data_IF_907917343127
#
_entry.id   IF_907917343127
#
_cell.length_a   1.000
_cell.length_b   1.000
_cell.length_c   1.000
_cell.angle_alpha   90.00
_cell.angle_beta   90.00
_cell.angle_gamma   90.00
#
_symmetry.space_group_name_H-M   'P 1'
#
loop_
_entity.id
_entity.type
_entity.pdbx_description
1 polymer ?
#
# COMPACT_ATOMS: atom_id res chain seq x y z
N UNK A 1 -9.41 16.46 -1.50
CA UNK A 1 -8.74 14.88 -1.02
C UNK A 1 -8.99 14.80 0.44
N UNK A 2 -8.92 16.18 1.51
CA UNK A 2 -9.08 15.65 2.67
C UNK A 2 -10.11 14.95 3.37
N UNK A 3 -11.52 15.41 2.82
CA UNK A 3 -12.59 14.88 3.11
C UNK A 3 -12.87 13.65 2.80
N UNK A 4 -12.44 13.10 1.75
CA UNK A 4 -12.50 11.55 1.53
C UNK A 4 -11.97 10.59 2.28
N UNK A 5 -10.80 11.20 3.08
CA UNK A 5 -9.43 10.33 3.90
C UNK A 5 -10.63 10.44 5.11
N UNK A 6 -11.36 11.84 5.27
CA UNK A 6 -11.89 11.68 6.92
C UNK A 6 -12.97 10.34 6.76
N UNK A 7 -13.83 10.34 5.21
CA UNK A 7 -15.04 9.87 5.14
C UNK A 7 -14.93 8.06 5.44
N UNK A 8 -13.49 8.02 4.91
CA UNK A 8 -12.95 6.34 4.54
C UNK A 8 -12.55 6.44 5.70
N UNK A 9 -12.18 6.69 6.59
CA UNK A 9 -11.31 6.14 7.91
C UNK A 9 -12.40 5.18 8.91
N UNK A 10 -13.26 5.35 8.93
CA UNK A 10 -14.48 4.52 9.70
C UNK A 10 -14.60 3.14 8.99
N UNK A 11 -14.83 3.08 7.63
CA UNK A 11 -14.85 1.88 7.14
C UNK A 11 -13.53 1.00 6.93
N UNK A 12 -12.36 1.84 6.28
CA UNK A 12 -10.96 1.01 7.12
C UNK A 12 -10.75 0.79 8.30
N UNK A 13 -10.78 0.86 9.31
CA UNK A 13 -11.12 0.89 10.95
C UNK A 13 -12.17 -0.68 10.83
N UNK A 14 -13.20 -0.35 10.40
CA UNK A 14 -13.93 -2.27 10.35
C UNK A 14 -13.87 -2.66 9.81
N UNK A 15 -13.06 -2.24 8.65
CA UNK A 15 -12.44 -3.57 7.97
C UNK A 15 -11.49 -4.30 8.40
N UNK A 16 -10.60 -3.80 9.11
CA UNK A 16 -9.54 -4.19 9.71
C UNK A 16 -9.61 -4.60 10.97
N UNK A 17 -10.92 -4.62 11.89
CA UNK A 17 -10.96 -5.47 13.05
C UNK A 17 -11.95 -6.42 12.52
N UNK A 18 -12.87 -6.43 11.78
CA UNK A 18 -13.04 -7.23 11.55
C UNK A 18 -12.11 -8.40 11.02
N UNK A 19 -11.20 -8.28 9.98
CA UNK A 19 -10.09 -8.49 9.22
C UNK A 19 -9.04 -9.38 10.62
N UNK A 20 -9.03 -8.30 11.43
CA UNK A 20 -8.05 -9.14 12.63
C UNK A 20 -8.88 -10.23 13.42
N UNK A 21 -10.11 -10.13 13.84
CA UNK A 21 -11.17 -10.77 14.89
C UNK A 21 -11.43 -12.24 13.59
N UNK A 22 -11.29 -12.40 12.33
CA UNK A 22 -11.12 -13.19 11.42
C UNK A 22 -9.89 -14.08 10.99
N UNK A 23 -8.86 -12.95 11.76
CA UNK A 23 -7.39 -13.63 11.17
C UNK A 23 -6.76 -13.49 10.07
N UNK A 24 -7.87 -13.03 9.43
CA UNK A 24 -7.47 -12.82 7.41
C UNK A 24 -6.63 -11.10 6.60
N UNK A 25 -6.30 -10.82 7.97
CA UNK A 25 -5.13 -9.29 7.67
C UNK A 25 -4.93 -9.36 6.11
N UNK A 26 -4.52 -10.63 5.51
CA UNK A 26 -3.86 -10.63 4.61
C UNK A 26 -4.84 -10.98 3.00
N UNK A 27 -5.66 -11.86 3.34
CA UNK A 27 -6.27 -11.59 2.63
C UNK A 27 -7.28 -10.41 2.13
N UNK A 28 -7.83 -9.90 3.45
CA UNK A 28 -8.80 -8.74 3.57
C UNK A 28 -7.58 -7.63 2.61
N UNK A 29 -6.35 -7.30 2.87
CA UNK A 29 -5.50 -6.25 2.17
C UNK A 29 -5.86 -6.96 0.69
N UNK A 30 -5.67 -7.86 0.29
CA UNK A 30 -5.22 -8.97 -1.49
C UNK A 30 -6.96 -8.30 -2.01
N UNK A 31 -7.78 -8.24 -1.23
CA UNK A 31 -9.13 -8.36 -2.12
C UNK A 31 -9.93 -6.97 -1.53
N UNK A 32 -9.49 -6.16 -0.94
CA UNK A 32 -9.78 -4.24 -0.70
C UNK A 32 -8.63 -3.91 -1.83
N UNK A 33 -7.32 -4.47 -2.01
CA UNK A 33 -6.51 -4.11 -3.58
C UNK A 33 -7.58 -4.04 -4.91
N UNK A 34 -7.73 -5.52 -5.18
CA UNK A 34 -8.37 -5.56 -6.17
C UNK A 34 -9.60 -5.03 -6.38
N UNK A 35 -10.69 -4.71 -5.32
CA UNK A 35 -11.99 -3.86 -5.42
C UNK A 35 -11.52 -2.56 -5.78
N UNK A 36 -10.92 -2.14 -5.05
CA UNK A 36 -9.99 -0.71 -5.25
C UNK A 36 -9.61 -0.58 -7.00
N UNK A 37 -9.06 -1.43 -7.18
CA UNK A 37 -8.30 -1.36 -8.67
C UNK A 37 -9.63 -1.44 -9.82
N UNK A 38 -10.78 -1.96 -9.26
CA UNK A 38 -11.54 -2.56 -10.48
C UNK A 38 -12.60 -0.65 -10.34
N UNK A 39 -12.83 -0.25 -8.99
CA UNK A 39 -13.52 1.04 -8.58
C UNK A 39 -12.82 1.82 -9.36
N UNK A 40 -11.41 1.81 -9.13
CA UNK A 40 -10.57 3.17 -9.94
C UNK A 40 -10.52 2.89 -11.64
N UNK A 41 -10.91 1.91 -12.00
CA UNK A 41 -11.35 1.77 -13.59
C UNK A 41 -11.31 3.01 -13.96
N UNK A 42 -11.14 2.89 -15.25
CA UNK A 42 -11.99 4.57 -15.97
C UNK A 42 -13.19 3.93 -16.92
N UNK A 43 -13.17 2.39 -16.85
CA UNK A 43 -15.05 1.88 -17.25
C UNK A 43 -15.67 2.48 -16.41
N UNK A 44 -15.13 1.75 -15.28
CA UNK A 44 -16.10 1.35 -14.25
C UNK A 44 -16.66 2.22 -13.17
N UNK A 45 -15.58 3.79 -13.23
CA UNK A 45 -15.52 5.04 -12.04
C UNK A 45 -17.22 5.57 -12.47
N UNK A 46 -17.65 5.53 -13.84
CA UNK A 46 -18.81 6.36 -14.26
C UNK A 46 -19.98 5.68 -13.72
N UNK A 47 -19.52 4.10 -14.03
CA UNK A 47 -21.34 3.71 -13.43
C UNK A 47 -21.37 3.73 -12.32
N UNK A 48 -20.42 3.81 -11.12
CA UNK A 48 -20.41 4.30 -9.53
C UNK A 48 -21.22 5.31 -9.41
N UNK A 49 -21.62 6.21 -10.60
CA UNK A 49 -22.02 7.84 -10.08
C UNK A 49 -23.68 7.71 -10.97
N UNK A 50 -23.31 6.53 -12.14
CA UNK A 50 -24.93 6.29 -12.78
C UNK A 50 -26.37 6.33 -11.95
N UNK A 51 -27.40 6.72 -11.65
CA UNK A 51 -28.60 6.37 -11.42
C UNK A 51 -28.82 5.07 -12.16
N UNK A 52 -28.77 4.80 -13.00
CA UNK A 52 -28.91 3.43 -14.01
C UNK A 52 -28.45 1.87 -13.60
N UNK A 53 -27.77 2.10 -12.31
CA UNK A 53 -27.09 0.94 -12.16
C UNK A 53 -26.87 1.01 -10.68
N UNK A 54 -27.78 -0.10 -10.00
CA UNK A 54 -28.36 -0.37 -9.08
C UNK A 54 -27.20 -0.81 -8.08
N UNK A 55 -27.02 -0.78 -6.55
CA UNK A 55 -26.08 -1.29 -5.56
C UNK A 55 -25.74 -2.66 -5.90
N UNK A 56 -26.97 -3.24 -5.89
CA UNK A 56 -27.12 -5.04 -6.43
C UNK A 56 -25.60 -5.22 -7.91
N UNK A 57 -25.97 -4.43 -8.80
CA UNK A 57 -25.62 -4.23 -10.04
C UNK A 57 -23.90 -4.52 -9.70
N UNK A 58 -23.36 -3.50 -8.99
CA UNK A 58 -22.69 -2.83 -8.67
C UNK A 58 -22.03 -3.70 -8.12
N UNK A 59 -22.46 -4.66 -7.17
CA UNK A 59 -21.58 -5.70 -6.40
C UNK A 59 -21.70 -6.94 -6.89
N UNK A 60 -22.57 -7.14 -8.08
CA UNK A 60 -22.07 -8.10 -8.54
C UNK A 60 -21.27 -7.81 -9.64
N UNK A 61 -21.06 -6.67 -10.48
CA UNK A 61 -19.59 -6.54 -11.13
C UNK A 61 -18.54 -6.53 -10.51
N UNK A 62 -18.07 -5.90 -9.32
CA UNK A 62 -17.16 -6.24 -8.96
C UNK A 62 -16.41 -7.84 -7.95
N UNK A 63 -18.02 -8.53 -7.59
CA UNK A 63 -17.31 -9.77 -7.04
C UNK A 63 -17.02 -10.49 -8.65
N UNK A 64 -17.66 -10.77 -9.32
CA UNK A 64 -17.56 -11.77 -10.98
C UNK A 64 -16.23 -11.18 -11.60
N UNK A 65 -15.98 -9.81 -11.21
CA UNK A 65 -14.38 -9.53 -11.95
C UNK A 65 -13.34 -9.75 -10.87
N UNK A 66 -13.53 -9.83 -9.75
CA UNK A 66 -12.99 -10.38 -8.45
C UNK A 66 -12.34 -11.68 -8.16
N UNK A 67 -13.73 -12.29 -8.56
CA UNK A 67 -13.59 -13.82 -8.48
C UNK A 67 -13.31 -14.33 -6.80
N UNK A 68 -12.78 -15.21 -6.67
CA UNK A 68 -12.41 -16.27 -5.30
C UNK A 68 -11.32 -14.72 -4.34
N UNK A 69 -11.64 -13.67 -4.73
CA UNK A 69 -10.02 -12.85 -3.85
C UNK A 69 -11.21 -12.25 -2.70
N UNK A 70 -12.46 -11.96 -3.22
CA UNK A 70 -13.57 -11.48 -2.68
C UNK A 70 -14.15 -12.28 -1.45
N UNK A 71 -14.12 -12.90 -0.41
CA UNK A 71 -14.54 -13.42 0.79
C UNK A 71 -16.16 -13.33 0.46
N UNK A 72 -17.36 -13.84 1.90
CA UNK A 72 -18.36 -13.89 1.96
C UNK A 72 -18.73 -12.11 3.12
N UNK A 73 -17.49 -11.90 3.69
CA UNK A 73 -17.49 -11.01 4.47
C UNK A 73 -17.11 -9.52 3.68
N UNK A 74 -16.06 -9.87 2.94
CA UNK A 74 -15.94 -8.64 2.02
C UNK A 74 -16.83 -8.38 0.95
N UNK A 75 -17.90 -9.53 -0.01
CA UNK A 75 -18.65 -8.93 -0.43
C UNK A 75 -19.75 -8.46 0.17
N UNK A 76 -19.91 -8.68 1.62
CA UNK A 76 -20.85 -7.68 2.21
C UNK A 76 -20.19 -6.47 2.64
N UNK A 77 -19.42 -6.28 2.84
CA UNK A 77 -18.61 -4.93 2.79
C UNK A 77 -18.75 -3.80 2.10
N UNK A 78 -18.04 -4.73 0.76
CA UNK A 78 -18.48 -3.66 -0.64
C UNK A 78 -20.19 -3.36 -0.89
N UNK A 79 -20.98 -4.25 -0.52
CA UNK A 79 -22.41 -4.40 -0.53
C UNK A 79 -22.82 -3.37 0.28
N UNK A 80 -22.20 -2.91 1.65
CA UNK A 80 -22.68 -1.66 2.44
C UNK A 80 -22.54 -0.81 2.23
N UNK A 81 -20.78 -0.45 1.14
CA UNK A 81 -19.94 0.44 0.44
C UNK A 81 -21.10 1.29 -0.61
N UNK A 82 -21.49 0.16 -1.46
CA UNK A 82 -22.37 0.18 -2.76
C UNK A 82 -23.97 0.90 -2.16
N UNK A 83 -24.40 0.47 -1.00
CA UNK A 83 -25.95 1.02 -0.84
C UNK A 83 -25.98 2.62 0.24
N UNK A 84 -24.54 2.55 0.60
CA UNK A 84 -24.28 3.92 0.90
C UNK A 84 -23.77 5.52 -0.33
N UNK A 85 -23.39 4.95 -1.28
CA UNK A 85 -22.97 5.41 -2.71
C UNK A 85 -21.31 5.89 -2.19
N UNK A 86 -20.38 4.91 -1.79
CA UNK A 86 -19.41 4.85 -1.23
C UNK A 86 -18.12 4.33 -1.74
N UNK A 87 -18.58 3.67 -2.52
CA UNK A 87 -17.61 2.71 -3.58
C UNK A 87 -16.10 3.92 -4.17
N UNK A 88 -16.68 4.62 -4.56
CA UNK A 88 -15.21 5.57 -4.82
C UNK A 88 -14.73 5.99 -3.78
N UNK A 89 -14.81 5.37 -2.61
CA UNK A 89 -13.87 6.15 -1.65
C UNK A 89 -13.05 3.80 -1.47
N UNK A 90 -12.95 3.09 -1.71
CA UNK A 90 -12.18 1.95 -2.05
C UNK A 90 -10.75 2.01 -2.01
N UNK A 91 -10.24 3.03 -3.08
CA UNK A 91 -8.68 3.14 -2.94
C UNK A 91 -8.39 3.86 -1.59
N UNK A 92 -8.97 4.51 -1.05
CA UNK A 92 -8.63 5.48 0.33
C UNK A 92 -8.98 4.74 1.50
N UNK A 93 -10.06 3.52 1.17
CA UNK A 93 -10.51 2.34 2.49
C UNK A 93 -9.22 1.48 2.16
N UNK A 94 -8.75 1.08 0.99
CA UNK A 94 -7.34 0.14 0.73
C UNK A 94 -6.31 0.76 1.66
N UNK A 95 -5.78 1.76 1.07
CA UNK A 95 -4.35 2.72 1.82
C UNK A 95 -4.62 3.02 2.95
N UNK A 96 -5.48 2.93 4.28
CA UNK A 96 -5.95 3.53 4.97
C UNK A 96 -5.95 2.07 5.91
N UNK A 97 -6.35 0.99 5.49
CA UNK A 97 -6.64 -0.18 5.54
C UNK A 97 -4.81 -1.04 6.05
N UNK A 98 -3.71 -1.04 4.92
CA UNK A 98 -2.75 -1.03 4.97
C UNK A 98 -1.64 -0.20 6.13
N UNK A 99 -2.20 0.83 6.56
CA UNK A 99 -1.28 1.44 7.30
C UNK A 99 -2.11 0.81 9.11
N UNK A 100 -2.76 0.51 8.92
CA UNK A 100 -3.32 0.29 10.19
C UNK A 100 -2.42 -1.56 10.36
N UNK A 101 -3.09 -2.27 9.29
CA UNK A 101 -2.02 -3.41 9.25
C UNK A 101 -0.64 -3.68 9.55
N UNK A 102 -0.05 -2.58 8.86
CA UNK A 102 1.59 -2.33 8.47
C UNK A 102 1.72 -2.13 10.91
N UNK A 103 1.11 -1.37 11.19
CA UNK A 103 0.97 -1.24 12.72
C UNK A 103 1.04 -2.40 13.37
N UNK A 104 -0.02 -3.20 13.11
CA UNK A 104 -0.50 -4.16 14.06
C UNK A 104 0.95 -5.28 14.15
N UNK A 105 0.89 -5.47 12.57
CA UNK A 105 2.35 -6.78 11.97
C UNK A 105 3.63 -5.73 12.73
N UNK A 106 3.74 -5.01 12.74
CA UNK A 106 4.71 -4.03 13.39
C UNK A 106 5.57 -4.17 12.11
N UNK A 107 5.41 -3.98 10.78
CA UNK A 107 5.87 -4.29 9.53
C UNK A 107 6.04 -2.80 9.00
N UNK A 108 7.05 -2.54 8.44
CA UNK A 108 7.91 -1.08 8.06
C UNK A 108 8.08 -1.24 6.66
N UNK A 109 7.34 -0.60 5.69
CA UNK A 109 7.79 -0.36 4.02
C UNK A 109 8.91 0.60 3.89
N UNK A 110 10.11 -0.47 2.80
CA UNK A 110 11.17 0.36 2.76
C UNK A 110 11.53 0.41 1.68
N UNK A 111 11.53 1.48 0.57
CA UNK A 111 11.76 1.59 -0.39
C UNK A 111 13.63 1.73 -0.50
N UNK A 112 13.91 0.94 -1.23
CA UNK A 112 15.62 0.79 -2.09
C UNK A 112 15.86 1.30 -3.46
N UNK A 113 16.59 2.20 -3.38
CA UNK A 113 16.94 3.15 -4.74
C UNK A 113 18.49 2.46 -4.82
N UNK A 114 19.03 1.96 -6.04
CA UNK A 114 20.20 1.58 -5.70
C UNK A 114 20.78 1.38 -7.06
N UNK A 115 22.13 2.14 -7.36
CA UNK A 115 22.50 2.32 -8.60
C UNK A 115 22.83 0.60 -9.89
N UNK A 116 22.78 0.10 -9.20
CA UNK A 116 22.65 -1.78 -9.51
C UNK A 116 21.49 -2.47 -9.23
N UNK A 117 21.21 -3.57 -9.86
CA UNK A 117 19.80 -4.17 -9.62
C UNK A 117 20.70 -5.31 -8.10
N UNK A 118 20.16 -5.10 -7.37
CA UNK A 118 20.37 -6.02 -5.82
C UNK A 118 19.87 -7.65 -6.46
N UNK A 119 21.03 -8.53 -6.33
CA UNK A 119 20.70 -9.91 -6.20
C UNK A 119 20.13 -10.16 -4.65
N UNK A 120 19.71 -11.40 -4.84
CA UNK A 120 18.78 -12.29 -3.45
C UNK A 120 19.39 -11.92 -2.46
N UNK A 121 20.94 -12.65 -2.50
CA UNK A 121 21.58 -12.11 -0.89
C UNK A 121 22.25 -10.86 -0.61
N UNK A 122 22.02 -10.11 -1.67
CA UNK A 122 22.09 -8.59 -0.89
C UNK A 122 20.60 -8.31 -0.80
N UNK A 123 19.84 -8.29 -1.20
CA UNK A 123 18.69 -8.54 -0.84
C UNK A 123 18.18 -8.58 0.83
N UNK A 124 18.41 -10.11 0.92
CA UNK A 124 18.23 -10.57 2.23
C UNK A 124 18.93 -10.31 2.88
N UNK A 125 20.34 -10.15 2.82
CA UNK A 125 21.27 -9.10 4.21
C UNK A 125 20.91 -7.60 4.53
N UNK A 126 20.60 -6.59 3.31
CA UNK A 126 20.04 -5.32 3.53
C UNK A 126 18.48 -5.72 4.60
N UNK A 127 17.58 -6.53 3.80
CA UNK A 127 16.32 -6.69 4.68
C UNK A 127 16.70 -7.09 6.36
N UNK A 128 17.65 -8.11 6.67
CA UNK A 128 18.01 -8.57 8.23
C UNK A 128 18.69 -7.25 8.90
N UNK A 129 19.33 -6.80 7.95
CA UNK A 129 20.01 -5.50 8.91
C UNK A 129 19.40 -4.16 8.91
N UNK A 130 18.14 -4.13 7.86
CA UNK A 130 17.55 -3.12 8.62
C UNK A 130 16.11 -3.35 9.13
N UNK A 131 15.29 -4.66 9.63
CA UNK A 131 14.97 -5.37 10.47
C UNK A 131 15.48 -5.16 12.01
N UNK A 132 16.87 -5.53 12.13
CA UNK A 132 17.26 -5.42 13.36
C UNK A 132 17.56 -4.11 13.76
N UNK A 133 17.90 -2.99 13.16
CA UNK A 133 18.05 -1.80 13.21
C UNK A 133 16.71 -1.00 13.56
N UNK A 134 15.50 -1.28 12.68
CA UNK A 134 13.76 -1.03 12.82
C UNK A 134 13.35 -1.77 14.06
N UNK A 135 13.70 -2.48 14.44
CA UNK A 135 13.29 -3.34 15.23
C UNK A 135 11.45 -3.94 14.33
N UNK A 136 11.41 -3.91 13.30
CA UNK A 136 10.35 -4.65 12.77
C UNK A 136 10.89 -5.02 12.01
N UNK A 137 9.50 -5.47 10.97
CA UNK A 137 9.40 -6.67 10.06
C UNK A 137 9.63 -5.61 8.56
N UNK A 138 10.55 -5.75 7.74
CA UNK A 138 10.94 -5.06 6.84
C UNK A 138 10.19 -5.22 5.12
N UNK A 139 9.35 -5.00 4.49
CA UNK A 139 8.83 -4.80 3.49
C UNK A 139 9.34 -4.15 2.58
N UNK A 140 10.20 -4.71 1.53
CA UNK A 140 11.16 -4.25 0.85
C UNK A 140 10.78 -4.16 -0.36
N UNK A 141 11.03 -2.47 -1.12
CA UNK A 141 10.80 -2.38 -2.67
C UNK A 141 11.81 -1.85 -3.15
N UNK A 142 12.65 -2.70 -4.35
CA UNK A 142 13.51 -1.92 -4.83
C UNK A 142 13.58 -1.56 -6.04
N UNK A 143 14.30 -0.20 -6.58
CA UNK A 143 14.30 0.27 -7.87
C UNK A 143 15.60 0.33 -8.14
N UNK A 144 16.08 0.84 -9.24
CA UNK A 144 17.51 0.77 -10.17
C UNK A 144 17.30 2.51 -10.53
N UNK A 145 18.43 3.46 -9.71
CA UNK A 145 18.84 4.45 -10.56
C UNK A 145 20.06 4.57 -10.37
N UNK A 146 21.17 4.76 -11.84
CA UNK A 146 22.04 4.74 -12.24
C UNK A 146 22.64 6.07 -11.99
N UNK A 147 21.83 7.12 -11.26
CA UNK A 147 22.12 8.41 -11.28
C UNK A 147 23.42 8.88 -10.05
N UNK A 148 23.01 7.47 -9.38
CA UNK A 148 23.19 7.18 -7.71
C UNK A 148 24.86 7.11 -8.08
N UNK A 149 25.38 6.66 -9.05
CA UNK A 149 26.90 6.63 -9.42
C UNK A 149 27.61 4.92 -8.74
N UNK A 150 26.93 4.46 -7.63
CA UNK A 150 26.98 3.56 -6.78
C UNK A 150 26.38 3.73 -5.06
N UNK A 151 26.12 2.22 -4.40
CA UNK A 151 25.61 2.09 -3.12
C UNK A 151 23.98 2.25 -3.44
N UNK A 152 23.62 2.78 -2.43
CA UNK A 152 21.81 2.65 -2.05
C UNK A 152 21.46 3.56 -1.52
N UNK A 153 20.10 4.05 -1.90
CA UNK A 153 19.22 4.77 -1.17
C UNK A 153 18.28 4.34 0.12
N UNK A 154 17.81 4.17 1.11
CA UNK A 154 17.33 3.32 2.22
C UNK A 154 16.52 3.99 2.33
N UNK A 155 14.54 4.35 2.01
CA UNK A 155 13.85 5.44 2.67
C UNK A 155 12.70 4.37 3.79
N UNK A 156 12.70 4.76 4.86
CA UNK A 156 12.18 3.82 6.07
C UNK A 156 10.52 4.86 6.39
N UNK A 157 9.55 5.03 5.68
CA UNK A 157 8.80 6.28 6.54
C UNK A 157 9.63 7.06 6.41
N UNK A 158 9.89 8.32 7.64
CA UNK A 158 10.82 8.96 8.19
C UNK A 158 12.20 8.97 7.99
N UNK A 159 12.57 8.24 8.03
CA UNK A 159 14.21 7.67 7.96
C UNK A 159 14.64 7.44 6.74
N UNK A 160 15.44 8.60 6.03
CA UNK A 160 16.22 8.51 5.21
C UNK A 160 17.70 8.36 5.42
N UNK A 161 18.04 7.16 4.37
CA UNK A 161 19.42 6.30 4.77
C UNK A 161 19.93 6.72 3.59
N UNK A 162 21.24 7.90 2.92
CA UNK A 162 21.85 8.03 2.24
C UNK A 162 23.64 7.62 2.02
N UNK A 163 23.16 6.20 1.35
CA UNK A 163 24.89 5.06 1.22
C UNK A 163 25.13 5.52 -0.07
N UNK A 164 24.77 6.25 -0.87
CA UNK A 164 25.06 6.34 -2.38
C UNK A 164 26.57 7.45 -2.48
N UNK A 165 27.26 6.81 -3.61
CA UNK A 165 28.81 7.16 -3.59
C UNK A 165 28.56 9.08 -4.09
N UNK A 166 27.26 9.10 -4.92
CA UNK A 166 26.62 10.78 -4.84
C UNK A 166 26.86 11.52 -3.71
N UNK A 167 26.15 10.98 -2.65
CA UNK A 167 25.58 12.19 -1.68
C UNK A 167 27.07 11.71 -0.99
N UNK A 168 27.99 10.61 -0.94
CA UNK A 168 29.55 11.06 -0.28
C UNK A 168 30.18 12.09 -0.65
N UNK A 169 30.19 12.05 -2.36
CA UNK A 169 31.08 13.37 -3.08
C UNK A 169 30.60 14.36 -2.77
N UNK A 170 28.95 14.50 -2.37
CA UNK A 170 28.33 15.90 -2.28
C UNK A 170 28.34 16.44 -0.25
N UNK A 171 28.70 15.50 0.26
CA UNK A 171 29.16 15.71 1.42
C UNK A 171 30.75 16.15 2.12
N UNK A 172 31.69 15.58 1.38
CA UNK A 172 33.38 15.59 0.69
C UNK A 172 33.26 17.15 0.59
N UNK A 173 32.59 17.54 -0.74
CA UNK A 173 32.43 18.41 -1.09
C UNK A 173 31.99 20.02 -0.74
N UNK A 174 31.47 19.69 0.24
CA UNK A 174 30.81 20.36 1.31
C UNK A 174 31.64 20.77 2.12
N UNK A 175 32.54 19.93 2.85
CA UNK A 175 33.32 19.85 4.10
C UNK A 175 34.73 20.66 3.60
N UNK A 176 35.18 20.51 2.36
CA UNK A 176 36.48 20.84 1.50
C UNK A 176 36.06 22.47 0.93
N UNK A 177 35.43 22.59 0.92
CA UNK A 177 34.87 23.95 0.33
C UNK A 177 34.37 25.36 1.57
N UNK A 178 34.24 24.90 3.01
CA UNK A 178 33.99 26.08 3.97
C UNK A 178 35.55 25.94 4.32
#
# INVERSE_FOLDING_TARGET
MAERATIARPYAKAAFEYARAANALAAWSEGLKVAAEIVADPRVAPLTKSPAWSAADLVGLITDVAGAKLDAGMQNFVRVLAENRRLLLLPEIAARYEILRSAVENTVDVDVVSAVPLDAAQADKLRAALSTRLKRKVRMQNSVDSALLGGAVVRAGDLVIDGSLKGRLQRLATELGS
#
